data_IF_521938993432
#
_entry.id   IF_521938993432
#
_cell.length_a   1.000
_cell.length_b   1.000
_cell.length_c   1.000
_cell.angle_alpha   90.00
_cell.angle_beta   90.00
_cell.angle_gamma   90.00
#
_symmetry.space_group_name_H-M   'P 1'
#
loop_
_entity.id
_entity.type
_entity.pdbx_description
1 polymer ?
#
# COMPACT_ATOMS: atom_id res chain seq x y z
N UNK A 1 -0.86 -18.62 0.40
CA UNK A 1 -1.35 -19.14 -0.51
C UNK A 1 -2.63 -18.70 0.56
N UNK A 2 -3.67 -17.89 0.18
CA UNK A 2 -5.04 -17.36 0.84
C UNK A 2 -4.25 -17.07 2.16
N UNK A 3 -3.86 -15.47 2.38
CA UNK A 3 -3.70 -14.80 3.75
C UNK A 3 -4.38 -13.86 3.92
N UNK A 4 -4.97 -13.40 4.88
CA UNK A 4 -5.21 -12.25 5.17
C UNK A 4 -4.81 -11.30 6.41
N UNK A 5 -3.99 -10.65 6.91
CA UNK A 5 -3.35 -10.12 7.45
C UNK A 5 -3.97 -8.84 7.64
N UNK A 6 -4.26 -8.45 9.05
CA UNK A 6 -5.58 -7.39 9.65
C UNK A 6 -4.84 -6.77 10.70
N UNK A 7 -4.59 -5.58 10.86
CA UNK A 7 -4.83 -4.42 11.80
C UNK A 7 -5.94 -4.10 11.87
N UNK A 8 -6.57 -4.31 12.97
CA UNK A 8 -8.18 -4.35 13.32
C UNK A 8 -8.42 -2.60 13.05
N UNK A 9 -9.28 -2.61 12.06
CA UNK A 9 -10.00 -1.18 11.97
C UNK A 9 -10.84 -0.46 12.79
N UNK A 10 -11.77 -2.20 13.19
CA UNK A 10 -13.07 -1.59 14.19
C UNK A 10 -13.50 -2.73 15.41
N UNK A 11 -13.91 -2.94 15.92
CA UNK A 11 -14.29 -3.14 17.07
C UNK A 11 -13.75 -2.90 18.97
N UNK A 12 -13.49 -3.38 19.82
CA UNK A 12 -13.09 -2.74 21.09
C UNK A 12 -11.61 -2.91 20.92
N UNK A 13 -11.44 -1.81 21.47
CA UNK A 13 -9.56 -1.87 21.70
C UNK A 13 -8.80 -1.41 20.34
N UNK A 14 -9.34 -1.02 19.33
CA UNK A 14 -9.35 -0.29 18.56
C UNK A 14 -8.65 1.13 18.49
N UNK A 15 -7.06 1.52 18.00
CA UNK A 15 -6.93 2.62 17.30
C UNK A 15 -5.23 2.95 17.25
N UNK A 16 -5.05 4.34 16.82
CA UNK A 16 -3.56 4.29 16.54
C UNK A 16 -2.53 3.92 17.60
N UNK A 17 -3.25 4.00 19.00
CA UNK A 17 -2.31 3.55 20.16
C UNK A 17 -2.75 2.19 20.77
N UNK A 18 -3.90 1.90 20.55
CA UNK A 18 -4.07 0.74 21.33
C UNK A 18 -4.18 -0.26 20.57
N UNK A 19 -4.37 -0.61 19.47
CA UNK A 19 -3.70 -2.00 18.34
C UNK A 19 -2.54 -1.83 17.59
N UNK A 20 -1.54 -0.98 17.79
CA UNK A 20 -0.11 -0.72 17.53
C UNK A 20 0.27 -1.98 16.71
N UNK A 21 0.62 -2.15 15.19
CA UNK A 21 0.75 -3.16 14.96
C UNK A 21 1.56 -2.55 13.33
N UNK A 22 3.06 -2.20 13.42
CA UNK A 22 3.87 -1.73 12.37
C UNK A 22 3.59 -1.97 11.04
N UNK A 23 4.16 -3.77 10.42
CA UNK A 23 3.91 -4.10 9.16
C UNK A 23 3.60 -5.31 9.26
N UNK A 24 2.49 -5.66 8.28
CA UNK A 24 1.59 -6.96 8.00
C UNK A 24 2.52 -7.96 8.02
N UNK A 25 3.43 -7.93 6.59
CA UNK A 25 3.89 -8.67 6.04
C UNK A 25 5.38 -8.71 5.72
N UNK A 26 6.57 -9.48 5.85
CA UNK A 26 7.87 -9.05 5.84
C UNK A 26 8.27 -10.71 5.08
N UNK A 27 9.04 -10.51 4.27
CA UNK A 27 8.85 -11.15 2.88
C UNK A 27 10.76 -11.24 2.60
N UNK A 28 11.15 -12.02 3.56
CA UNK A 28 12.94 -11.93 3.18
C UNK A 28 13.43 -13.09 2.52
N UNK A 29 12.65 -14.33 2.46
CA UNK A 29 13.12 -15.34 1.25
C UNK A 29 12.96 -15.21 -0.07
N UNK A 30 14.08 -15.69 -0.80
CA UNK A 30 14.01 -15.75 -2.08
C UNK A 30 12.57 -16.24 -2.92
N UNK A 31 12.04 -16.25 -3.86
CA UNK A 31 11.39 -16.92 -5.15
C UNK A 31 9.99 -17.39 -4.19
N UNK A 32 9.43 -16.72 -3.24
CA UNK A 32 8.54 -16.80 -2.89
C UNK A 32 7.52 -16.40 -3.62
N UNK A 33 6.46 -16.99 -3.87
CA UNK A 33 4.72 -16.75 -4.57
C UNK A 33 3.84 -16.68 -3.34
N UNK A 34 3.27 -15.15 -3.38
CA UNK A 34 1.82 -15.42 -2.89
C UNK A 34 0.72 -15.20 -4.13
N UNK A 35 -0.56 -16.02 -3.38
CA UNK A 35 -1.52 -15.92 -4.29
C UNK A 35 -2.44 -15.68 -3.40
N UNK A 36 -3.39 -14.61 -3.50
CA UNK A 36 -4.20 -13.90 -2.96
C UNK A 36 -4.04 -13.48 -1.52
N UNK A 37 -3.23 -12.23 -1.92
CA UNK A 37 -2.57 -11.90 -0.52
C UNK A 37 -3.15 -10.23 -0.41
N UNK A 38 -4.14 -10.26 1.46
CA UNK A 38 -4.66 -9.54 1.62
C UNK A 38 -3.92 -8.95 2.62
N UNK A 39 -3.54 -7.62 2.74
CA UNK A 39 -2.90 -6.99 4.04
C UNK A 39 -3.14 -5.87 4.22
N UNK A 40 -3.82 -5.22 5.74
CA UNK A 40 -4.39 -3.85 6.08
C UNK A 40 -4.10 -2.92 7.06
N UNK A 41 -4.03 -1.96 7.01
CA UNK A 41 -4.69 -1.13 8.09
C UNK A 41 -2.90 -0.99 9.37
N UNK A 42 -1.81 -1.74 8.70
CA UNK A 42 -0.27 -1.31 9.67
C UNK A 42 -0.32 0.06 9.18
N UNK A 43 0.54 0.39 10.28
CA UNK A 43 1.20 1.77 10.49
C UNK A 43 2.39 1.75 9.83
N UNK A 44 3.10 0.64 9.12
CA UNK A 44 4.27 1.31 8.19
C UNK A 44 3.94 0.59 6.70
N UNK A 45 4.91 -0.45 6.36
CA UNK A 45 4.62 -0.92 5.13
C UNK A 45 3.37 -1.94 5.70
N UNK A 46 2.58 -2.00 4.86
CA UNK A 46 1.51 -3.40 5.01
C UNK A 46 2.39 -4.39 4.44
N UNK A 47 2.73 -4.69 3.17
CA UNK A 47 3.88 -5.06 2.82
C UNK A 47 5.23 -5.19 2.42
N UNK A 48 6.34 -5.65 3.20
CA UNK A 48 7.97 -5.12 2.69
C UNK A 48 8.63 -6.75 2.24
N UNK A 49 9.21 -6.58 0.72
CA UNK A 49 9.21 -7.41 0.11
C UNK A 49 10.79 -7.43 0.21
N UNK A 50 11.22 -8.29 0.31
CA UNK A 50 13.30 -7.94 0.65
C UNK A 50 13.86 -9.26 -0.47
N UNK A 51 12.74 -10.21 -0.58
CA UNK A 51 13.45 -11.69 -1.39
C UNK A 51 13.71 -11.59 -3.14
N UNK A 52 14.71 -12.24 -3.77
CA UNK A 52 14.67 -11.89 -4.89
C UNK A 52 13.46 -13.03 -5.82
N UNK A 53 13.37 -12.49 -7.08
CA UNK A 53 12.81 -13.70 -7.83
C UNK A 53 11.26 -13.97 -7.27
N UNK A 54 10.37 -12.98 -6.46
CA UNK A 54 9.35 -12.99 -5.85
C UNK A 54 8.37 -12.99 -6.87
N UNK A 55 6.62 -13.15 -6.08
CA UNK A 55 5.97 -12.96 -7.26
C UNK A 55 4.04 -12.76 -6.23
N UNK A 56 4.03 -11.97 -6.49
CA UNK A 56 2.55 -11.48 -6.14
C UNK A 56 1.48 -11.80 -7.23
N UNK A 57 0.36 -12.87 -6.97
CA UNK A 57 -0.93 -13.24 -8.28
C UNK A 57 -2.18 -12.61 -7.22
N UNK A 58 -3.03 -11.74 -7.37
CA UNK A 58 -3.76 -10.95 -6.71
C UNK A 58 -3.10 -10.35 -5.33
N UNK A 59 -3.22 -8.96 -5.09
CA UNK A 59 -2.91 -8.28 -3.75
C UNK A 59 -4.24 -7.27 -3.51
N UNK A 60 -4.95 -7.10 -2.49
CA UNK A 60 -5.51 -6.29 -1.96
C UNK A 60 -5.25 -6.02 -0.26
N UNK A 61 -5.49 -4.18 -0.35
CA UNK A 61 -4.59 -3.74 0.47
C UNK A 61 -5.72 -2.62 1.05
N UNK A 62 -5.82 -1.82 2.31
CA UNK A 62 -6.42 -1.08 3.01
C UNK A 62 -5.35 0.07 3.59
N UNK A 63 -4.64 1.37 3.49
CA UNK A 63 -4.11 2.09 4.37
C UNK A 63 -4.79 2.24 5.64
N UNK A 64 -3.60 2.05 6.60
CA UNK A 64 -4.50 2.54 8.13
C UNK A 64 -5.56 3.95 7.91
N UNK A 65 -6.52 3.92 8.31
CA UNK A 65 -7.83 5.01 8.59
C UNK A 65 -7.74 5.71 9.90
N UNK A 66 -6.81 5.48 10.64
CA UNK A 66 -6.69 6.28 11.90
C UNK A 66 -5.46 6.91 12.28
N UNK A 67 -4.37 7.70 10.97
CA UNK A 67 -3.18 8.24 11.54
C UNK A 67 -3.57 9.29 11.93
N UNK A 68 -3.34 9.86 13.30
CA UNK A 68 -3.42 11.12 13.66
C UNK A 68 -3.50 12.63 13.42
N UNK A 69 -2.18 12.62 12.43
CA UNK A 69 -1.66 13.60 11.51
C UNK A 69 -0.69 12.93 10.62
N UNK A 70 -0.56 14.15 9.63
CA UNK A 70 0.95 13.61 8.54
C UNK A 70 1.88 13.00 9.27
N UNK A 71 2.61 14.28 9.87
CA UNK A 71 3.88 13.72 10.47
C UNK A 71 3.79 12.45 11.28
N UNK A 72 2.49 12.35 11.76
CA UNK A 72 3.15 10.67 12.64
C UNK A 72 2.93 9.62 11.31
N UNK A 73 2.52 9.63 10.23
CA UNK A 73 2.81 8.39 8.91
C UNK A 73 3.08 9.69 8.21
N UNK A 74 4.49 9.26 8.20
CA UNK A 74 5.82 9.66 7.12
C UNK A 74 6.54 8.36 7.27
N UNK A 75 7.14 8.12 6.00
CA UNK A 75 8.06 7.09 5.86
C UNK A 75 9.45 7.67 6.35
N UNK A 76 9.67 8.77 5.81
CA UNK A 76 10.75 9.73 5.87
C UNK A 76 10.20 11.35 5.69
N UNK A 77 11.71 12.04 6.00
CA UNK A 77 11.51 13.44 5.78
C UNK A 77 10.81 13.50 4.38
N UNK A 78 10.22 13.97 4.35
CA UNK A 78 9.19 14.83 3.16
C UNK A 78 8.89 13.64 2.26
N UNK A 79 8.56 12.43 2.57
CA UNK A 79 8.04 11.22 2.34
C UNK A 79 6.47 11.13 2.85
N UNK A 80 5.57 11.52 2.69
CA UNK A 80 4.22 11.37 2.49
C UNK A 80 3.34 9.60 2.90
N UNK A 81 3.10 9.40 3.91
CA UNK A 81 2.90 7.99 4.09
C UNK A 81 3.63 6.59 4.02
N UNK A 82 3.06 6.02 3.75
CA UNK A 82 4.28 4.63 3.98
C UNK A 82 3.46 3.63 2.92
N UNK A 83 3.95 2.82 1.92
CA UNK A 83 3.42 1.99 0.47
C UNK A 83 2.91 0.94 1.07
N UNK A 84 1.79 0.00 0.47
CA UNK A 84 1.14 -0.74 0.53
C UNK A 84 1.88 -2.10 0.13
N UNK A 85 2.65 -1.75 -0.83
CA UNK A 85 3.72 -2.75 -1.24
C UNK A 85 4.63 -1.86 -1.57
N UNK A 86 6.32 -2.09 -0.35
CA UNK A 86 7.38 -1.94 -1.09
C UNK A 86 8.23 -3.22 -1.15
N UNK A 87 8.59 -3.19 -2.13
CA UNK A 87 10.03 -4.03 -2.98
C UNK A 87 11.51 -3.15 -2.51
N UNK A 88 11.92 -4.18 -1.85
CA UNK A 88 13.29 -3.60 -1.64
C UNK A 88 13.98 -2.88 -2.70
N UNK A 89 14.96 -2.38 -2.43
CA UNK A 89 15.70 -1.40 -3.33
C UNK A 89 17.13 -1.84 -4.35
N UNK A 90 17.22 -2.79 -3.67
CA UNK A 90 18.29 -4.23 -3.67
C UNK A 90 17.87 -5.55 -4.57
N UNK A 91 16.62 -5.62 -4.36
CA UNK A 91 15.54 -6.66 -5.35
C UNK A 91 15.99 -6.18 -6.88
N UNK A 92 16.16 -7.36 -7.71
CA UNK A 92 16.47 -7.43 -9.24
C UNK A 92 15.50 -8.12 -10.08
N UNK A 93 14.60 -9.04 -9.98
CA UNK A 93 13.31 -9.36 -9.85
C UNK A 93 12.05 -9.24 -9.12
N UNK A 94 11.13 -8.85 -9.60
CA UNK A 94 9.87 -9.14 -8.48
C UNK A 94 8.15 -9.25 -9.51
N UNK A 95 7.63 -9.97 -9.33
CA UNK A 95 6.45 -9.88 -10.28
C UNK A 95 5.11 -9.69 -9.01
N UNK A 96 4.51 -9.16 -9.93
CA UNK A 96 2.72 -7.95 -9.58
C UNK A 96 1.94 -8.60 -10.38
N UNK A 97 0.73 -9.15 -9.98
CA UNK A 97 -0.20 -8.81 -11.22
C UNK A 97 -1.47 -8.82 -10.32
N UNK A 98 -2.50 -7.94 -10.84
CA UNK A 98 -4.07 -7.51 -9.95
C UNK A 98 -3.74 -7.46 -8.54
N UNK A 99 -3.25 -6.10 -8.57
CA UNK A 99 -2.69 -5.25 -7.40
C UNK A 99 -3.79 -4.04 -7.04
N UNK A 100 -4.07 -4.16 -5.74
CA UNK A 100 -4.85 -2.89 -5.59
C UNK A 100 -4.75 -2.52 -4.05
N UNK A 101 -4.69 -0.92 -3.91
CA UNK A 101 -4.15 -0.60 -2.45
C UNK A 101 -5.77 0.65 -2.35
N UNK A 102 -6.31 1.29 -1.46
CA UNK A 102 -7.62 1.58 -0.92
C UNK A 102 -7.04 2.68 0.04
N UNK A 103 -7.89 3.47 0.01
CA UNK A 103 -7.55 4.90 1.36
C UNK A 103 -8.51 5.22 1.82
N UNK A 104 -8.77 5.71 3.05
CA UNK A 104 -10.09 6.20 3.67
C UNK A 104 -9.55 6.58 4.64
N UNK A 105 -8.94 7.75 5.19
CA UNK A 105 -7.99 8.09 6.17
C UNK A 105 -9.75 9.39 7.11
N UNK A 106 -9.98 8.62 8.06
CA UNK A 106 -11.51 9.02 8.91
C UNK A 106 -11.29 9.64 10.01
N UNK A 107 -10.12 10.30 10.09
CA UNK A 107 -9.77 11.30 11.88
C UNK A 107 -10.06 12.13 11.61
N UNK A 108 -10.60 13.12 10.54
CA UNK A 108 -10.58 14.30 10.15
C UNK A 108 -9.69 15.30 9.83
N UNK A 109 -8.59 15.06 9.51
CA UNK A 109 -7.26 15.41 8.96
C UNK A 109 -6.73 15.03 7.55
N UNK A 110 -6.41 15.75 6.90
CA UNK A 110 -5.58 15.61 5.62
C UNK A 110 -4.47 14.65 5.68
N UNK A 111 -4.77 13.27 5.28
CA UNK A 111 -3.51 12.33 5.22
C UNK A 111 -3.29 12.16 3.71
N UNK A 112 -1.88 11.74 3.70
CA UNK A 112 -1.74 11.41 2.14
C UNK A 112 -0.68 10.31 2.52
N UNK A 113 -0.44 9.51 1.36
CA UNK A 113 0.55 8.09 0.88
C UNK A 113 1.02 9.18 -0.62
N UNK A 114 2.25 9.27 -0.58
CA UNK A 114 3.24 9.33 -1.97
C UNK A 114 2.94 8.34 -2.85
N UNK A 115 3.19 6.98 -2.50
CA UNK A 115 2.74 6.29 -3.49
C UNK A 115 2.06 5.02 -2.95
N UNK A 116 1.09 4.17 -3.77
CA UNK A 116 0.40 3.12 -2.89
C UNK A 116 1.60 1.65 -3.00
N UNK A 117 2.21 1.61 -4.35
CA UNK A 117 3.36 0.79 -4.40
C UNK A 117 4.72 1.73 -4.67
N UNK A 118 5.80 0.81 -4.18
CA UNK A 118 6.82 1.21 -4.49
C UNK A 118 8.13 -0.12 -4.61
N UNK A 119 8.72 -0.14 -5.88
CA UNK A 119 9.40 -0.72 -6.07
C UNK A 119 10.96 -0.21 -6.71
N UNK A 120 11.59 -1.05 -7.42
CA UNK A 120 13.32 -0.61 -7.96
C UNK A 120 13.16 -0.22 -9.05
N UNK A 121 13.68 1.10 -10.14
CA UNK A 121 13.32 1.40 -10.95
C UNK A 121 14.23 0.85 -12.40
N UNK A 122 15.42 -0.53 -11.72
CA UNK A 122 16.06 -1.27 -12.70
C UNK A 122 15.41 -2.69 -12.76
N UNK A 123 13.75 -2.74 -11.92
CA UNK A 123 12.98 -4.09 -12.44
C UNK A 123 13.22 -3.79 -14.11
N UNK A 124 12.82 -5.44 -14.30
CA UNK A 124 12.44 -5.56 -16.18
C UNK A 124 10.97 -4.74 -16.43
N UNK A 125 11.05 -4.50 -17.47
CA UNK A 125 9.88 -3.82 -18.13
C UNK A 125 8.60 -4.72 -17.58
N UNK A 126 7.40 -4.23 -17.45
CA UNK A 126 6.24 -4.85 -17.30
C UNK A 126 6.19 -5.95 -15.66
N UNK A 127 7.45 -6.02 -14.72
CA UNK A 127 7.46 -6.22 -13.82
C UNK A 127 5.97 -6.56 -13.25
N UNK A 128 5.14 -5.50 -13.19
CA UNK A 128 3.97 -5.47 -12.12
C UNK A 128 3.01 -5.41 -13.24
N UNK A 129 2.01 -5.39 -12.88
CA UNK A 129 0.60 -5.87 -14.30
C UNK A 129 -0.78 -5.38 -13.21
N UNK A 130 -1.61 -4.54 -13.90
CA UNK A 130 -2.87 -4.24 -13.50
C UNK A 130 -3.20 -3.85 -12.07
N UNK A 131 -2.18 -2.80 -11.32
CA UNK A 131 -1.93 -2.11 -10.63
C UNK A 131 -3.56 -1.01 -10.58
N UNK A 132 -4.41 -0.81 -9.26
CA UNK A 132 -5.06 0.72 -9.51
C UNK A 132 -4.98 0.52 -7.60
N UNK A 133 -4.96 2.07 -7.54
CA UNK A 133 -5.68 2.89 -6.51
C UNK A 133 -6.99 3.49 -6.11
N UNK A 134 -7.95 3.26 -4.80
CA UNK A 134 -9.28 3.86 -4.89
C UNK A 134 -9.03 4.93 -3.67
N UNK A 135 -9.44 6.01 -3.46
CA UNK A 135 -9.91 6.84 -2.24
C UNK A 135 -11.62 5.97 -2.49
N UNK A 136 -11.94 5.47 -0.99
CA UNK A 136 -12.79 4.95 -0.51
C UNK A 136 -14.31 6.60 -0.36
N UNK A 137 -15.11 6.50 -0.43
CA UNK A 137 -16.32 7.39 -0.10
C UNK A 137 -15.88 8.94 0.26
N UNK A 138 -16.83 9.70 0.33
CA UNK A 138 -16.70 11.00 0.33
C UNK A 138 -16.45 11.17 2.02
N UNK A 139 -16.52 10.54 3.02
CA UNK A 139 -16.56 10.11 4.90
C UNK A 139 -14.70 10.32 5.09
N UNK A 140 -13.85 10.19 4.09
CA UNK A 140 -12.65 10.43 4.19
C UNK A 140 -12.14 11.95 4.59
N UNK A 141 -10.79 11.62 4.22
CA UNK A 141 -10.31 12.78 4.09
C UNK A 141 -8.47 13.11 3.66
N UNK A 142 -7.89 13.60 2.34
CA UNK A 142 -7.07 13.19 2.26
C UNK A 142 -6.50 12.15 0.98
N UNK A 143 -5.90 11.03 0.87
CA UNK A 143 -6.08 9.48 -0.43
C UNK A 143 -4.37 9.68 -0.57
N UNK A 144 -4.49 8.64 -1.84
CA UNK A 144 -2.99 8.09 -2.21
C UNK A 144 -2.67 8.93 -3.63
N UNK A 145 -1.62 9.81 -3.68
CA UNK A 145 -1.03 10.89 -4.55
C UNK A 145 -0.65 10.01 -6.16
N UNK A 146 -0.03 8.86 -5.95
CA UNK A 146 0.52 7.80 -6.68
C UNK A 146 0.14 6.73 -6.86
N UNK A 147 -0.30 5.88 -8.01
CA UNK A 147 -0.22 4.21 -7.63
C UNK A 147 0.87 3.66 -7.68
N UNK A 148 2.04 4.22 -8.58
CA UNK A 148 3.30 3.07 -8.40
C UNK A 148 4.53 4.47 -8.37
N UNK A 149 5.47 4.27 -7.33
CA UNK A 149 7.10 5.38 -7.65
C UNK A 149 6.39 6.48 -8.73
N UNK A 150 5.65 7.77 -8.37
CA UNK A 150 5.19 9.00 -8.92
C UNK A 150 4.39 8.58 -10.08
N UNK A 151 3.68 7.31 -10.69
CA UNK A 151 3.15 7.15 -11.79
C UNK A 151 1.57 7.04 -11.42
N UNK A 152 0.57 7.43 -12.62
CA UNK A 152 -0.34 6.72 -12.07
C UNK A 152 -1.52 7.96 -12.13
N UNK A 153 -1.15 9.17 -11.02
CA UNK A 153 -2.21 10.02 -10.52
C UNK A 153 -2.86 9.67 -9.05
N UNK A 154 -3.29 10.73 -8.82
CA UNK A 154 -3.71 10.60 -7.47
C UNK A 154 -5.43 10.08 -7.00
N UNK A 155 -5.28 9.65 -5.94
CA UNK A 155 -7.00 8.82 -5.95
C UNK A 155 -7.03 9.55 -4.55
N UNK A 156 -8.08 10.57 -4.57
CA UNK A 156 -8.36 11.03 -3.73
C UNK A 156 -9.34 11.69 -3.11
N UNK A 157 -10.08 12.25 -2.04
CA UNK A 157 -11.24 13.30 -1.58
C UNK A 157 -12.28 13.78 -3.43
N UNK A 158 -11.14 13.98 -3.98
CA UNK A 158 -11.33 14.77 -5.23
C UNK A 158 -12.31 13.97 -6.06
N UNK A 159 -12.02 12.48 -6.13
CA UNK A 159 -12.25 11.29 -7.11
C UNK A 159 -12.74 10.46 -6.35
N UNK A 160 -13.29 10.17 -5.25
CA UNK A 160 -14.11 8.95 -4.82
C UNK A 160 -14.93 7.84 -4.95
N UNK A 161 -14.29 6.74 -4.77
CA UNK A 161 -15.01 5.49 -5.82
C UNK A 161 -14.74 5.28 -6.67
N UNK A 162 -13.29 5.86 -7.40
CA UNK A 162 -12.60 5.97 -9.15
C UNK A 162 -11.29 5.12 -8.85
N UNK A 163 -11.33 4.15 -9.25
CA UNK A 163 -9.91 3.87 -9.89
C UNK A 163 -9.28 4.59 -10.56
N UNK A 164 -7.85 4.32 -10.36
CA UNK A 164 -6.97 5.25 -10.66
C UNK A 164 -6.01 3.79 -11.12
N UNK A 165 -5.86 3.69 -12.22
CA UNK A 165 -4.49 2.61 -12.51
C UNK A 165 -3.51 3.00 -13.32
N UNK A 166 -2.78 1.90 -13.24
CA UNK A 166 -1.44 1.90 -14.15
C UNK A 166 -1.48 0.43 -14.14
N UNK A 167 -1.55 0.35 -16.22
CA UNK A 167 -1.54 -1.12 -16.52
C UNK A 167 -0.55 -1.88 -16.37
N UNK A 168 0.76 -1.23 -16.49
CA UNK A 168 1.95 -1.68 -16.69
C UNK A 168 2.99 -0.92 -16.18
N UNK A 169 4.34 -1.24 -15.51
CA UNK A 169 5.00 -0.95 -14.58
C UNK A 169 6.53 -1.74 -14.44
N UNK A 170 7.63 -1.37 -14.76
CA UNK A 170 7.94 -0.28 -15.12
C UNK A 170 7.84 -0.42 -16.92
#
# INVERSE_FOLDING_TARGET
DDIWAWRADHGNGVGWTSNVADTGLVVNGDNVTAYGLFVEHYQKYEVLWNGNGGKVIFFQNEMPYDPPSQAAWMEAPGVDGYAALKVGNHVTHFNGYGMGSYSFFNQGVNIYAANAFEVPTKLPAGSLNDLLTIFLSTGGSGGILNVINNTGGSSTIANPDVPVTVVSYP
#
